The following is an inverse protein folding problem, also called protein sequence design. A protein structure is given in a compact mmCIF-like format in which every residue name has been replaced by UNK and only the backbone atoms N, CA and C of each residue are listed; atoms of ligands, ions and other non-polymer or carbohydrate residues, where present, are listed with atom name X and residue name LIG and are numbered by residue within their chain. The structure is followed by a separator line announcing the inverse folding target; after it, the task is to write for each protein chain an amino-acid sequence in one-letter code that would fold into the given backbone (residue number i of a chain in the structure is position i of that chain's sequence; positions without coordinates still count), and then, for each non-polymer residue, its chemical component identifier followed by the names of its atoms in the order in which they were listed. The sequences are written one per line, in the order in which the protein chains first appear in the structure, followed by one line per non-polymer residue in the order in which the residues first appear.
data_IF_429141310669
#
_entry.id   IF_429141310669
#
_cell.length_a   1.000
_cell.length_b   1.000
_cell.length_c   1.000
_cell.angle_alpha   90.00
_cell.angle_beta   90.00
_cell.angle_gamma   90.00
#
_symmetry.space_group_name_H-M   'P 1'
#
loop_
_entity.id
_entity.type
_entity.pdbx_description
1 polymer ?
#
# COMPACT_ATOMS: atom_id res chain seq x y z
N UNK A 1 23.90 -0.87 -5.14
CA UNK A 1 22.95 -0.15 -6.16
C UNK A 1 23.64 1.01 -6.62
N UNK A 2 23.89 1.47 -7.88
CA UNK A 2 24.32 2.60 -8.34
C UNK A 2 24.10 3.69 -8.23
N UNK A 3 24.63 5.25 -7.89
CA UNK A 3 24.20 5.81 -7.52
C UNK A 3 24.03 6.60 -8.87
N UNK A 4 22.68 7.68 -8.81
CA UNK A 4 22.40 8.62 -10.09
C UNK A 4 23.30 9.80 -9.97
N UNK A 5 24.13 9.94 -10.96
CA UNK A 5 24.70 11.02 -11.72
C UNK A 5 24.70 12.51 -10.92
N UNK A 6 23.26 12.63 -10.57
CA UNK A 6 22.72 14.00 -10.03
C UNK A 6 21.38 14.00 -10.08
N UNK A 7 20.98 14.77 -9.06
CA UNK A 7 19.94 14.96 -8.66
C UNK A 7 19.19 16.65 -8.86
N UNK A 8 17.99 16.47 -8.17
CA UNK A 8 17.37 17.85 -8.22
C UNK A 8 16.35 17.94 -6.89
N UNK A 9 16.36 19.62 -6.75
CA UNK A 9 14.99 19.88 -5.92
C UNK A 9 13.68 19.29 -6.69
N UNK A 10 12.45 19.04 -5.81
CA UNK A 10 11.61 19.28 -6.73
C UNK A 10 10.71 20.39 -5.53
N UNK A 11 10.57 20.57 -4.77
CA UNK A 11 10.51 22.01 -3.95
C UNK A 11 8.54 21.16 -3.13
N UNK A 12 8.99 19.82 -2.91
CA UNK A 12 7.87 19.16 -2.20
C UNK A 12 8.30 18.93 -1.44
N UNK A 13 7.49 18.36 -0.12
CA UNK A 13 8.15 18.93 0.98
C UNK A 13 8.61 17.38 1.64
N UNK A 14 7.50 16.56 1.34
CA UNK A 14 7.78 14.74 1.39
C UNK A 14 8.63 14.06 0.31
N UNK A 15 9.03 14.88 -0.76
CA UNK A 15 9.84 14.60 -1.87
C UNK A 15 10.89 15.58 -2.30
N UNK A 16 11.74 16.33 -1.20
CA UNK A 16 12.46 17.20 -1.55
C UNK A 16 13.38 17.19 -3.14
N UNK A 17 14.19 15.89 -2.61
CA UNK A 17 15.65 15.12 -3.12
C UNK A 17 15.19 14.12 -4.21
N UNK A 18 14.61 14.28 -5.83
CA UNK A 18 15.19 13.31 -7.10
C UNK A 18 16.07 12.96 -8.04
N UNK A 19 16.51 11.63 -8.03
CA UNK A 19 17.25 11.97 -9.17
C UNK A 19 17.04 12.50 -10.48
N UNK A 20 17.55 13.32 -11.21
CA UNK A 20 17.30 14.29 -12.34
C UNK A 20 16.52 13.68 -13.40
N UNK A 21 16.97 12.40 -13.69
CA UNK A 21 16.21 12.13 -15.06
C UNK A 21 14.51 11.47 -14.86
N UNK A 22 14.03 11.86 -13.06
CA UNK A 22 12.90 11.12 -12.87
C UNK A 22 12.21 12.55 -13.17
N UNK A 23 10.81 11.95 -13.73
CA UNK A 23 9.57 13.40 -13.62
C UNK A 23 8.52 13.49 -12.16
N UNK A 24 7.61 13.69 -12.39
CA UNK A 24 7.19 14.07 -11.22
C UNK A 24 5.60 14.06 -11.68
N UNK A 25 4.40 13.04 -11.24
CA UNK A 25 3.39 13.69 -11.95
C UNK A 25 2.24 13.23 -10.44
N UNK A 26 1.07 13.66 -10.46
CA UNK A 26 -0.30 13.43 -9.10
C UNK A 26 -0.86 12.25 -9.72
N UNK A 27 -1.44 11.76 -8.51
CA UNK A 27 -1.23 10.06 -8.65
C UNK A 27 -3.05 10.13 -9.72
N UNK A 28 -3.76 10.76 -10.12
CA UNK A 28 -4.68 10.74 -10.63
C UNK A 28 -4.14 10.86 -12.49
N UNK A 29 -3.25 10.90 -12.54
CA UNK A 29 -2.45 10.55 -13.75
C UNK A 29 -1.97 9.50 -13.98
N UNK A 30 -2.24 8.68 -12.61
CA UNK A 30 -1.32 7.03 -12.63
C UNK A 30 -2.12 6.29 -12.56
N UNK A 31 -3.28 6.65 -11.51
CA UNK A 31 -3.83 5.68 -11.59
C UNK A 31 -5.64 5.78 -11.99
N UNK A 32 -6.57 5.00 -11.96
CA UNK A 32 -7.93 5.08 -11.99
C UNK A 32 -8.49 4.83 -10.36
N UNK A 33 -9.70 5.41 -9.92
CA UNK A 33 -10.30 4.85 -8.70
C UNK A 33 -11.16 3.58 -9.44
N UNK A 34 -11.34 2.73 -8.71
CA UNK A 34 -12.37 1.55 -9.29
C UNK A 34 -13.42 2.31 -8.07
N UNK A 35 -14.73 1.44 -8.78
CA UNK A 35 -15.61 1.38 -8.01
C UNK A 35 -16.71 -0.15 -8.43
N UNK A 36 -15.94 -1.29 -8.45
CA UNK A 36 -16.43 -2.22 -8.88
C UNK A 36 -17.46 -2.76 -8.14
N UNK A 37 -18.71 -3.42 -8.43
CA UNK A 37 -19.64 -4.26 -7.68
C UNK A 37 -18.91 -5.23 -7.46
N UNK A 38 -19.48 -6.21 -6.38
CA UNK A 38 -18.72 -6.98 -5.92
C UNK A 38 -19.57 -8.45 -6.44
N UNK A 39 -18.61 -9.57 -7.09
CA UNK A 39 -19.15 -10.86 -7.40
C UNK A 39 -20.01 -11.54 -6.25
N UNK A 40 -20.90 -12.57 -6.52
CA UNK A 40 -21.66 -13.27 -5.82
C UNK A 40 -20.56 -14.42 -4.86
N UNK A 41 -19.56 -14.49 -5.21
CA UNK A 41 -18.73 -15.35 -5.20
C UNK A 41 -17.56 -14.55 -4.05
N UNK A 42 -17.35 -13.26 -4.46
CA UNK A 42 -16.35 -12.62 -3.27
C UNK A 42 -16.60 -12.84 -2.11
N UNK A 43 -15.74 -13.47 -1.40
CA UNK A 43 -15.18 -13.34 -0.05
C UNK A 43 -14.27 -11.93 0.22
N UNK A 44 -14.51 -11.96 2.08
CA UNK A 44 -13.90 -10.74 2.34
C UNK A 44 -12.51 -10.38 1.98
N UNK A 45 -11.67 -9.47 1.38
CA UNK A 45 -10.35 -8.76 1.56
C UNK A 45 -10.36 -8.04 2.63
N UNK A 46 -9.17 -8.24 3.25
CA UNK A 46 -8.67 -7.11 4.31
C UNK A 46 -7.55 -6.67 4.21
N UNK A 47 -7.14 -4.93 4.12
CA UNK A 47 -6.28 -4.29 3.88
C UNK A 47 -5.46 -4.27 5.40
N UNK A 48 -4.38 -4.72 5.90
CA UNK A 48 -3.95 -5.30 7.27
C UNK A 48 -2.78 -3.46 7.13
N UNK A 49 -1.92 -3.23 8.02
CA UNK A 49 -1.57 -2.03 8.80
C UNK A 49 0.00 -2.41 7.95
N UNK A 50 0.25 -3.83 8.27
CA UNK A 50 1.82 -4.33 7.79
C UNK A 50 1.39 -4.04 6.49
N UNK A 51 0.59 -4.18 5.61
CA UNK A 51 0.14 -4.02 3.62
C UNK A 51 -0.11 -4.48 3.24
N UNK A 52 0.01 -6.33 3.87
CA UNK A 52 -0.61 -7.47 3.33
C UNK A 52 -2.46 -6.81 2.84
N UNK A 53 -2.89 -7.34 1.46
CA UNK A 53 -3.91 -6.82 0.70
C UNK A 53 -4.50 -8.26 0.17
N UNK A 54 -5.07 -9.59 1.33
CA UNK A 54 -5.20 -10.51 1.41
C UNK A 54 -6.67 -11.48 1.62
N UNK A 55 -7.41 -12.07 1.07
CA UNK A 55 -8.53 -12.60 2.02
C UNK A 55 -8.76 -12.60 3.29
N UNK A 56 -9.42 -12.34 4.18
CA UNK A 56 -9.93 -12.17 5.59
C UNK A 56 -9.10 -13.60 6.28
N UNK A 57 -9.61 -14.45 6.01
CA UNK A 57 -9.25 -16.14 5.85
C UNK A 57 -8.00 -16.12 6.09
N UNK A 58 -7.45 -15.95 5.40
CA UNK A 58 -5.82 -16.02 5.32
C UNK A 58 -5.22 -16.05 6.35
N UNK A 59 -5.50 -14.89 7.22
CA UNK A 59 -4.65 -14.21 8.40
C UNK A 59 -5.85 -14.19 9.93
N UNK A 60 -7.16 -14.35 9.65
CA UNK A 60 -7.53 -13.53 10.65
C UNK A 60 -9.28 -14.46 10.50
N UNK A 61 -9.60 -15.54 11.64
CA UNK A 61 -10.79 -16.29 11.55
C UNK A 61 -11.88 -15.45 12.18
N UNK A 62 -10.70 -14.78 13.74
CA UNK A 62 -11.68 -14.17 14.82
C UNK A 62 -11.51 -12.90 15.22
N UNK A 63 -12.63 -12.56 16.02
CA UNK A 63 -12.19 -11.25 16.51
C UNK A 63 -12.50 -10.30 15.54
N UNK A 64 -13.42 -9.89 14.74
CA UNK A 64 -13.46 -8.54 13.61
C UNK A 64 -15.32 -8.83 13.78
N UNK A 65 -16.09 -7.96 13.68
CA UNK A 65 -17.50 -7.30 13.26
C UNK A 65 -17.19 -7.86 12.00
N UNK A 66 -18.39 -9.03 12.04
CA UNK A 66 -19.22 -8.98 10.45
C UNK A 66 -20.76 -8.02 10.63
N UNK A 67 -20.52 -7.28 9.32
CA UNK A 67 -21.37 -6.12 8.92
C UNK A 67 -22.68 -7.25 8.33
N UNK A 68 -23.63 -7.23 9.16
CA UNK A 68 -24.93 -7.93 8.79
C UNK A 68 -25.80 -7.54 7.61
N UNK A 69 -25.22 -6.24 6.70
CA UNK A 69 -25.42 -5.99 5.66
C UNK A 69 -24.06 -5.41 4.93
N UNK A 70 -23.95 -5.51 3.76
CA UNK A 70 -22.83 -5.41 2.96
C UNK A 70 -23.37 -4.40 2.18
N UNK A 71 -23.59 -3.27 2.79
CA UNK A 71 -24.28 -1.91 1.87
C UNK A 71 -22.72 -1.08 1.57
N UNK A 72 -22.69 -0.87 0.21
CA UNK A 72 -21.81 -0.17 -0.43
C UNK A 72 -20.46 -0.93 0.00
N UNK A 73 -19.82 -2.38 -0.40
CA UNK A 73 -18.66 -2.98 -0.79
C UNK A 73 -19.02 -3.34 -1.61
N UNK A 74 -17.39 -3.24 -2.41
CA UNK A 74 -16.82 -2.92 -3.83
C UNK A 74 -16.01 -4.18 -3.98
N UNK A 75 -16.03 -4.67 -5.45
CA UNK A 75 -15.17 -5.55 -5.25
C UNK A 75 -13.59 -5.42 -5.87
N UNK A 76 -12.70 -5.91 -5.47
CA UNK A 76 -11.35 -6.19 -5.15
C UNK A 76 -10.89 -7.17 -6.77
N UNK A 77 -9.65 -7.09 -6.80
CA UNK A 77 -9.37 -7.89 -7.88
C UNK A 77 -7.67 -7.70 -7.54
N UNK A 78 -7.07 -8.92 -7.52
CA UNK A 78 -5.28 -9.10 -7.57
C UNK A 78 -4.71 -8.30 -8.05
N UNK A 79 -3.86 -7.61 -7.52
CA UNK A 79 -2.85 -6.89 -8.47
C UNK A 79 -3.81 -5.14 -8.08
N UNK A 80 -5.05 -5.15 -7.74
CA UNK A 80 -5.61 -3.80 -7.19
C UNK A 80 -4.47 -3.25 -6.08
N UNK A 81 -4.22 -1.80 -6.26
CA UNK A 81 -3.86 -1.15 -5.10
C UNK A 81 -4.85 -0.67 -4.22
N UNK A 82 -5.26 -1.10 -2.98
CA UNK A 82 -6.04 -0.60 -1.88
C UNK A 82 -5.36 -0.25 -1.17
N UNK A 83 -6.13 0.92 -0.52
CA UNK A 83 -5.62 1.85 0.27
C UNK A 83 -6.88 2.17 1.44
N UNK A 84 -6.88 1.57 2.55
CA UNK A 84 -7.26 1.71 3.94
C UNK A 84 -7.68 3.23 4.59
N UNK A 85 -9.07 3.87 3.74
CA UNK A 85 -9.14 5.66 4.34
C UNK A 85 -8.66 5.82 5.46
N UNK A 86 -9.19 5.30 6.54
CA UNK A 86 -8.84 5.16 7.95
C UNK A 86 -8.05 4.71 8.39
N UNK A 87 -6.84 3.81 8.45
CA UNK A 87 -5.84 2.95 8.65
C UNK A 87 -4.58 3.51 7.74
N UNK A 88 -5.13 4.41 6.69
CA UNK A 88 -4.02 4.80 5.71
C UNK A 88 -2.14 5.23 6.41
N UNK A 89 -2.51 6.42 7.55
CA UNK A 89 -1.43 6.91 8.38
C UNK A 89 -0.47 5.34 8.97
N UNK A 90 -1.24 4.30 9.90
CA UNK A 90 -0.75 3.20 9.96
C UNK A 90 -0.09 2.27 9.27
N UNK A 91 -0.32 2.73 7.70
CA UNK A 91 0.52 1.95 6.83
C UNK A 91 -0.59 0.99 6.03
N UNK A 92 -1.58 0.48 6.28
CA UNK A 92 -2.81 -0.04 5.65
C UNK A 92 -2.93 -0.14 4.32
N UNK A 93 -1.82 0.42 3.18
CA UNK A 93 -1.68 0.27 1.60
C UNK A 93 -1.14 -1.03 1.65
N UNK A 94 -1.51 -1.76 0.55
CA UNK A 94 -1.07 -2.54 -0.15
C UNK A 94 -1.54 -2.83 -1.36
N UNK A 95 -1.24 -3.85 -1.82
CA UNK A 95 -1.38 -4.81 -3.80
C UNK A 95 -2.28 -6.11 -2.91
N UNK A 96 -3.59 -6.28 -3.67
CA UNK A 96 -4.23 -7.38 -3.60
C UNK A 96 -3.47 -8.57 -4.23
N UNK A 97 -3.32 -9.51 -3.44
CA UNK A 97 -2.91 -11.30 -3.83
C UNK A 97 -4.26 -11.52 -4.45
N UNK A 98 -5.83 -11.14 -4.19
CA UNK A 98 -6.72 -11.90 -4.07
C UNK A 98 -7.93 -11.30 -4.96
N UNK A 99 -8.72 -12.16 -5.68
CA UNK A 99 -9.69 -11.09 -5.56
C UNK A 99 -10.97 -11.35 -4.68
N UNK A 100 -11.99 -10.49 -4.61
CA UNK A 100 -12.59 -10.71 -3.46
C UNK A 100 -13.32 -9.31 -3.60
N UNK A 101 -13.79 -8.60 -2.14
CA UNK A 101 -14.94 -7.94 -1.94
C UNK A 101 -14.36 -6.93 -0.88
N UNK A 102 -14.43 -5.83 -0.18
CA UNK A 102 -13.91 -4.89 0.53
C UNK A 102 -15.14 -3.98 1.28
N UNK A 103 -15.06 -3.70 1.98
CA UNK A 103 -15.96 -2.02 2.63
C UNK A 103 -15.54 -1.20 1.89
N UNK A 104 -16.62 -0.41 2.07
CA UNK A 104 -16.39 1.19 1.28
C UNK A 104 -15.46 2.65 1.70
N UNK A 105 -14.89 1.85 3.08
CA UNK A 105 -13.84 2.50 3.64
C UNK A 105 -12.56 2.90 2.49
N UNK A 106 -12.29 1.46 1.57
CA UNK A 106 -11.18 1.53 0.90
C UNK A 106 -11.31 2.18 -0.10
N UNK A 107 -10.47 2.73 -0.38
CA UNK A 107 -9.74 3.37 -1.99
C UNK A 107 -9.14 2.50 -2.57
N UNK A 108 -9.93 1.83 -3.96
CA UNK A 108 -9.10 0.45 -4.58
C UNK A 108 -8.71 1.15 -6.40
N UNK A 109 -7.53 1.05 -6.47
CA UNK A 109 -6.85 1.78 -7.66
C UNK A 109 -6.14 0.82 -8.62
N UNK A 110 -6.71 0.93 -9.86
CA UNK A 110 -5.74 0.40 -11.23
C UNK A 110 -4.90 1.21 -11.43
N UNK A 111 -3.41 0.47 -12.02
CA UNK A 111 -2.88 1.25 -13.49
C UNK A 111 -3.27 1.65 -14.19
N UNK A 112 -3.02 2.76 -14.72
CA UNK A 112 -3.48 3.70 -15.92
C UNK A 112 -2.77 3.40 -17.51
N UNK A 113 -1.61 2.89 -17.29
CA UNK A 113 -0.63 2.27 -17.96
C UNK A 113 0.51 1.09 -17.58
N UNK A 114 0.96 0.58 -18.62
CA UNK A 114 1.82 -0.39 -18.52
C UNK A 114 3.50 -0.13 -17.89
N UNK A 115 3.21 0.96 -18.21
CA UNK A 115 4.76 1.57 -17.31
C UNK A 115 4.42 1.96 -15.95
N UNK A 116 3.56 1.63 -14.86
CA UNK A 116 3.41 1.51 -13.69
C UNK A 116 2.92 0.46 -13.28
N UNK A 117 4.12 0.28 -12.20
CA UNK A 117 4.27 -1.12 -10.93
C UNK A 117 3.47 -0.11 -9.76
N UNK A 118 2.29 -0.76 -9.72
CA UNK A 118 1.48 -0.39 -8.52
C UNK A 118 2.63 -0.44 -7.04
N UNK A 119 3.28 -2.11 -7.00
CA UNK A 119 3.74 -1.98 -5.79
C UNK A 119 4.97 -1.27 -5.32
N UNK A 120 5.52 -0.34 -6.64
CA UNK A 120 6.49 0.94 -6.22
C UNK A 120 5.97 1.95 -5.44
N UNK A 121 4.96 2.33 -6.13
CA UNK A 121 3.73 3.03 -5.59
C UNK A 121 3.46 3.02 -4.46
N UNK A 122 3.03 1.79 -4.34
CA UNK A 122 2.67 0.87 -2.54
C UNK A 122 3.43 1.50 -1.79
N UNK A 123 4.95 0.86 -1.98
CA UNK A 123 6.06 1.00 -0.90
C UNK A 123 5.98 2.60 -0.74
N UNK A 124 6.36 3.47 -1.62
CA UNK A 124 6.35 4.97 -1.39
C UNK A 124 5.58 5.56 -0.78
N UNK A 125 4.03 5.31 -0.99
CA UNK A 125 2.81 5.66 -0.32
C UNK A 125 2.98 5.06 1.41
N UNK A 126 3.65 3.82 1.89
CA UNK A 126 3.92 3.40 3.11
C UNK A 126 5.07 4.23 3.45
N UNK A 127 5.61 4.29 2.99
CA UNK A 127 6.87 5.35 3.12
C UNK A 127 6.85 6.81 3.94
N UNK A 128 6.10 7.09 3.03
CA UNK A 128 5.08 8.64 3.23
C UNK A 128 4.29 8.44 4.15
N UNK A 129 3.49 7.38 4.66
CA UNK A 129 3.07 6.96 5.70
C UNK A 129 3.40 7.02 6.94
N UNK A 130 4.74 5.98 6.75
CA UNK A 130 5.66 6.05 7.85
C UNK A 130 6.29 7.56 8.71
N UNK A 131 6.32 8.59 7.59
CA UNK A 131 6.73 10.38 7.55
C UNK A 131 5.81 10.79 8.37
N UNK A 132 4.81 10.63 8.59
CA UNK A 132 3.70 11.30 8.82
C UNK A 132 2.98 11.82 7.97
N UNK A 133 3.15 11.68 6.42
CA UNK A 133 2.92 12.79 5.61
C UNK A 133 1.01 12.21 5.41
N UNK A 134 0.93 11.21 5.99
CA UNK A 134 -0.73 10.95 5.17
C UNK A 134 -1.45 11.34 6.60
N UNK A 135 -1.19 11.28 7.51
CA UNK A 135 -1.30 11.69 8.68
C UNK A 135 -1.80 13.10 8.68
N UNK A 136 -0.58 13.94 8.33
CA UNK A 136 -1.05 15.35 8.24
C UNK A 136 -1.85 16.17 7.66
N UNK A 137 -2.65 14.88 6.86
CA UNK A 137 -3.58 15.44 5.67
C UNK A 137 -4.92 14.94 6.33
N UNK A 138 -5.13 14.61 7.61
CA UNK A 138 -6.15 14.27 8.67
C UNK A 138 -6.97 14.89 8.46
N UNK A 139 -8.19 15.44 8.15
CA UNK A 139 -9.27 16.52 8.28
C UNK A 139 -9.94 16.03 9.51
N UNK A 140 -9.85 16.02 10.93
CA UNK A 140 -10.86 16.06 12.48
C UNK A 140 -10.23 15.87 13.36
N UNK A 141 -10.97 15.70 14.52
CA UNK A 141 -10.69 15.69 15.91
C UNK A 141 -9.74 14.38 16.63
N UNK A 142 -10.24 13.00 15.32
CA UNK A 142 -9.51 11.87 16.22
C UNK A 142 -8.10 11.71 15.65
N UNK A 143 -7.51 12.04 16.36
CA UNK A 143 -6.12 11.32 16.79
C UNK A 143 -5.44 10.15 16.12
N UNK A 144 -6.65 8.90 16.17
CA UNK A 144 -5.95 7.91 15.45
C UNK A 144 -7.16 7.07 14.06
N UNK A 145 -7.14 8.37 13.51
CA UNK A 145 -7.99 7.69 12.16
C UNK A 145 -7.71 9.32 10.80
N UNK A 146 -7.32 8.80 9.81
CA UNK A 146 -7.30 9.80 8.55
C UNK A 146 -8.59 9.58 8.00
N UNK A 147 -8.94 10.20 7.04
CA UNK A 147 -10.04 10.23 6.26
C UNK A 147 -9.20 10.18 4.82
N UNK A 148 -7.94 9.75 4.56
CA UNK A 148 -6.98 9.70 3.39
C UNK A 148 -8.10 8.96 2.38
N UNK A 149 -8.75 9.66 1.38
CA UNK A 149 -10.03 9.44 0.16
C UNK A 149 -9.12 9.40 -0.83
N UNK A 150 -9.75 9.04 -2.15
CA UNK A 150 -9.51 9.27 -3.62
C UNK A 150 -9.05 10.80 -3.55
N UNK A 151 -10.35 11.92 -3.00
CA UNK A 151 -9.75 12.98 -3.24
C UNK A 151 -8.33 13.82 -2.75
N UNK A 152 -8.12 13.46 -1.59
CA UNK A 152 -6.55 13.20 -1.14
C UNK A 152 -6.04 12.94 -2.23
N UNK A 153 -5.66 11.38 -1.83
CA UNK A 153 -5.14 10.53 -2.87
C UNK A 153 -4.53 10.87 -4.18
N UNK A 154 -5.47 11.59 -5.18
CA UNK A 154 -5.43 11.90 -6.55
C UNK A 154 -4.55 12.91 -6.44
N UNK A 155 -4.06 13.66 -5.66
CA UNK A 155 -3.44 15.24 -5.30
C UNK A 155 -2.40 14.74 -4.76
N UNK A 156 -1.88 13.72 -4.29
CA UNK A 156 -0.40 13.62 -4.04
C UNK A 156 1.00 12.98 -5.54
N UNK A 157 1.67 13.81 -4.92
CA UNK A 157 2.72 13.79 -5.91
C UNK A 157 3.40 12.25 -5.87
N UNK A 158 3.50 11.51 -7.31
CA UNK A 158 4.71 10.81 -7.17
C UNK A 158 5.74 10.76 -7.97
N UNK A 159 6.88 10.30 -7.78
CA UNK A 159 8.37 10.09 -8.75
C UNK A 159 7.66 8.90 -9.98
N UNK A 160 8.23 9.10 -10.95
CA UNK A 160 7.94 8.82 -12.08
C UNK A 160 9.58 8.08 -12.88
N UNK A 161 10.27 7.33 -12.23
CA UNK A 161 11.48 6.43 -12.74
C UNK A 161 10.62 5.83 -14.09
N UNK A 162 11.40 4.57 -14.49
CA UNK A 162 11.25 3.92 -15.98
C UNK A 162 10.48 2.98 -15.13
N UNK A 163 10.42 1.85 -15.77
CA UNK A 163 9.32 0.85 -15.65
C UNK A 163 10.46 -0.24 -14.72
N UNK A 164 11.76 -0.39 -15.93
CA UNK A 164 12.64 -1.04 -15.45
C UNK A 164 13.53 -1.07 -14.23
N UNK A 165 13.24 0.37 -13.74
CA UNK A 165 13.67 1.60 -12.36
C UNK A 165 12.67 1.04 -11.95
N UNK A 166 11.49 1.04 -11.12
CA UNK A 166 10.24 0.84 -10.95
C UNK A 166 10.53 -1.26 -10.42
N UNK A 167 10.55 -1.91 -11.13
CA UNK A 167 10.41 -3.28 -11.44
C UNK A 167 11.70 -3.44 -10.91
N UNK A 168 13.28 -3.02 -10.50
CA UNK A 168 14.35 -2.98 -9.74
C UNK A 168 14.62 -2.66 -8.39
N UNK A 169 13.88 -1.93 -8.01
CA UNK A 169 13.42 -0.92 -7.04
C UNK A 169 12.51 -2.73 -5.99
N UNK A 170 11.31 -2.68 -6.42
CA UNK A 170 10.29 -3.38 -6.23
C UNK A 170 11.33 -4.72 -5.88
N UNK A 171 12.14 -5.40 -6.91
CA UNK A 171 12.80 -6.78 -6.32
C UNK A 171 13.48 -6.93 -5.61
N UNK A 172 14.08 -5.76 -5.27
CA UNK A 172 15.45 -5.38 -4.72
C UNK A 172 14.70 -5.52 -2.85
N UNK A 173 13.80 -4.83 -2.77
CA UNK A 173 12.73 -4.69 -1.73
C UNK A 173 12.50 -6.25 -1.41
N UNK A 174 11.91 -6.31 -2.33
CA UNK A 174 11.20 -7.77 -2.00
C UNK A 174 12.38 -8.65 -1.80
N UNK A 175 13.15 -8.85 -2.53
CA UNK A 175 14.43 -9.73 -1.86
C UNK A 175 15.06 -9.44 -0.81
N UNK A 176 15.15 -8.33 -0.55
CA UNK A 176 16.06 -8.11 0.79
C UNK A 176 14.86 -8.25 2.14
N UNK A 177 14.20 -7.62 2.12
CA UNK A 177 12.55 -8.19 3.32
C UNK A 177 12.52 -9.70 3.57
N UNK A 178 12.45 -10.12 1.71
CA UNK A 178 12.47 -11.79 2.42
C UNK A 178 13.81 -12.93 3.02
N UNK A 179 14.85 -12.21 2.79
CA UNK A 179 15.80 -12.58 3.22
C UNK A 179 16.00 -12.54 5.17
N UNK A 180 15.30 -10.82 5.26
CA UNK A 180 15.10 -10.16 6.82
C UNK A 180 13.85 -11.63 7.33
N UNK A 181 13.36 -11.59 7.25
CA UNK A 181 12.34 -12.60 7.60
C UNK A 181 12.79 -13.90 7.81
N UNK A 182 13.29 -14.42 6.97
CA UNK A 182 14.09 -15.63 7.03
C UNK A 182 14.98 -15.92 8.49
N UNK A 183 15.68 -14.75 8.59
CA UNK A 183 16.41 -14.34 9.27
C UNK A 183 15.94 -14.55 10.71
N UNK A 184 14.82 -13.55 10.88
CA UNK A 184 14.10 -13.35 12.05
C UNK A 184 13.55 -14.63 12.61
N UNK A 185 12.86 -15.87 11.37
CA UNK A 185 12.59 -16.96 11.60
C UNK A 185 13.23 -17.58 12.19
N UNK A 186 14.96 -17.88 11.76
CA UNK A 186 15.70 -18.47 12.44
C UNK A 186 16.23 -17.84 13.93
N UNK A 187 16.26 -17.16 13.95
CA UNK A 187 17.07 -16.53 15.28
C UNK A 187 15.58 -17.05 16.26
N UNK A 188 13.99 -16.70 16.17
CA UNK A 188 13.07 -16.73 16.51
C UNK A 188 13.28 -18.50 16.99
N UNK A 189 13.21 -19.38 16.33
CA UNK A 189 13.47 -20.54 16.35
C UNK A 189 14.77 -21.21 17.25
N UNK A 190 15.54 -20.36 17.49
CA UNK A 190 16.91 -20.73 18.03
C UNK A 190 16.38 -20.58 19.32
N UNK A 191 15.87 -19.00 19.75
CA UNK A 191 15.36 -18.66 21.18
C UNK A 191 14.39 -20.07 21.88
N UNK A 192 13.35 -20.17 20.85
CA UNK A 192 12.55 -20.95 21.37
C UNK A 192 13.15 -22.31 21.77
N UNK A 193 14.11 -23.04 20.85
CA UNK A 193 14.69 -24.46 21.71
C UNK A 193 15.76 -24.18 22.60
N UNK A 194 16.17 -22.74 22.97
CA UNK A 194 16.72 -22.58 24.13
C UNK A 194 16.35 -22.74 25.55
N UNK A 195 15.03 -22.00 25.46
CA UNK A 195 13.84 -22.00 26.54
C UNK A 195 13.09 -23.58 26.68
N UNK A 196 13.07 -24.31 25.89
CA UNK A 196 12.82 -25.81 25.96
C UNK A 196 14.04 -26.39 27.06
N UNK A 197 15.25 -26.09 26.80
CA UNK A 197 16.00 -26.93 27.97
C UNK A 197 16.26 -26.61 29.13
#
# INVERSE_FOLDING_TARGET
MNRYNSYKDCGIYYLPILPAGWKIRKAKYLFNQEKRVPRKEDEIVTCFRDGQVTLRKNRRTEGFTNSLKEIGYQGIRKGDLVIHNMDAFAGAIGVSDSDGKGTPVYTVCTPKGKDINQYFYCYFLRVLSKQGFIQSLAKGIRERSTDFRWSDFKEVYFPIPTIEEQNAIVSYIRTTTSKLDAAIAREQKMIDLLNER
#
